data_IF_821220005804
#
_entry.id   IF_821220005804
#
_cell.length_a   1.000
_cell.length_b   1.000
_cell.length_c   1.000
_cell.angle_alpha   90.00
_cell.angle_beta   90.00
_cell.angle_gamma   90.00
#
_symmetry.space_group_name_H-M   'P 1'
#
loop_
_entity.id
_entity.type
_entity.pdbx_description
1 polymer ?
#
# COMPACT_ATOMS: atom_id res chain seq x y z
N UNK A 1 8.47 25.10 -1.04
CA UNK A 1 7.73 24.05 -0.96
C UNK A 1 7.52 23.40 -1.90
N UNK A 2 8.21 21.76 -2.34
CA UNK A 2 8.25 21.23 -3.74
C UNK A 2 7.03 21.03 -3.64
N UNK A 3 5.96 21.15 -4.33
CA UNK A 3 4.52 21.24 -5.13
C UNK A 3 4.95 19.34 -5.83
N UNK A 4 5.02 18.20 -5.81
CA UNK A 4 4.52 17.36 -7.07
C UNK A 4 3.94 17.61 -8.28
N UNK A 5 2.92 18.87 -8.71
CA UNK A 5 1.64 18.89 -9.59
C UNK A 5 2.14 18.17 -10.52
N UNK A 6 3.05 17.30 -10.83
CA UNK A 6 3.56 16.57 -12.04
C UNK A 6 3.29 14.98 -11.99
N UNK A 7 3.19 14.32 -11.29
CA UNK A 7 2.73 13.08 -11.15
C UNK A 7 1.30 12.67 -12.15
N UNK A 8 0.55 13.74 -11.96
CA UNK A 8 -0.39 13.57 -13.19
C UNK A 8 -0.04 13.57 -14.28
N UNK A 9 0.48 14.75 -14.82
CA UNK A 9 1.54 14.96 -16.21
C UNK A 9 1.70 13.13 -16.38
N UNK A 10 2.91 12.74 -15.54
CA UNK A 10 3.22 11.74 -16.21
C UNK A 10 2.15 10.13 -15.66
N UNK A 11 1.22 10.68 -15.38
CA UNK A 11 0.58 9.15 -15.27
C UNK A 11 -1.51 10.01 -15.25
N UNK A 12 -1.82 10.23 -16.57
CA UNK A 12 -3.22 10.95 -16.73
C UNK A 12 -4.19 10.51 -15.80
N UNK A 13 -4.13 8.84 -15.82
CA UNK A 13 -5.05 8.10 -14.84
C UNK A 13 -5.10 8.02 -13.39
N UNK A 14 -3.99 8.96 -12.49
CA UNK A 14 -3.72 8.91 -11.47
C UNK A 14 -4.67 10.23 -10.84
N UNK A 15 -5.86 9.70 -10.01
CA UNK A 15 -6.88 11.16 -10.03
C UNK A 15 -5.61 12.47 -8.91
N UNK A 16 -6.06 13.33 -9.07
CA UNK A 16 -5.35 14.67 -8.81
C UNK A 16 -5.64 14.67 -7.21
N UNK A 17 -6.71 14.35 -6.65
CA UNK A 17 -6.27 14.51 -4.68
C UNK A 17 -5.11 13.35 -4.44
N UNK A 18 -5.64 12.35 -5.06
CA UNK A 18 -4.50 10.55 -4.61
C UNK A 18 -3.18 11.29 -5.18
N UNK A 19 -2.60 12.19 -6.15
CA UNK A 19 -1.51 12.68 -6.66
C UNK A 19 -0.87 13.73 -5.52
N UNK A 20 -1.84 14.72 -4.62
CA UNK A 20 -1.49 15.51 -4.07
C UNK A 20 -1.18 14.71 -2.80
N UNK A 21 -1.68 13.90 -2.04
CA UNK A 21 -1.82 13.20 -1.08
C UNK A 21 -0.16 12.86 -1.12
N UNK A 22 -0.06 12.06 -1.87
CA UNK A 22 1.06 11.08 -2.06
C UNK A 22 2.33 12.61 -2.53
N UNK A 23 2.14 13.46 -2.96
CA UNK A 23 3.27 14.06 -3.37
C UNK A 23 3.52 14.92 -1.81
N UNK A 24 2.47 15.41 -0.91
CA UNK A 24 2.82 15.71 0.76
C UNK A 24 3.17 14.82 1.37
N UNK A 25 2.46 13.57 1.40
CA UNK A 25 3.61 12.95 2.07
C UNK A 25 4.90 12.27 2.40
N UNK A 26 5.19 12.19 0.80
CA UNK A 26 6.70 11.97 0.26
C UNK A 26 7.11 13.41 0.57
N UNK A 27 6.92 14.27 0.22
CA UNK A 27 7.56 15.50 0.64
C UNK A 27 7.92 15.62 2.32
N UNK A 28 7.22 15.34 3.33
CA UNK A 28 7.04 14.91 4.99
C UNK A 28 8.00 14.11 5.03
N UNK A 29 8.32 12.94 4.71
CA UNK A 29 8.84 11.85 5.23
C UNK A 29 9.25 10.84 4.31
N UNK A 30 9.75 11.11 2.99
CA UNK A 30 9.80 10.36 2.02
C UNK A 30 10.95 10.95 0.97
N UNK A 31 11.40 11.96 1.33
CA UNK A 31 12.22 12.91 0.59
C UNK A 31 13.88 12.34 0.24
N UNK A 32 14.12 11.13 0.66
CA UNK A 32 15.39 10.71 1.04
C UNK A 32 15.35 9.01 -0.27
N UNK A 33 14.15 9.16 -0.38
CA UNK A 33 13.58 8.12 -1.52
C UNK A 33 14.06 7.99 -3.27
N UNK A 34 14.00 7.39 -3.74
CA UNK A 34 14.35 7.40 -5.31
C UNK A 34 13.06 7.07 -6.08
N UNK A 35 12.39 6.25 -5.33
CA UNK A 35 11.08 5.57 -5.79
C UNK A 35 10.04 5.49 -4.98
N UNK A 36 8.57 6.48 -5.64
CA UNK A 36 7.19 6.79 -4.93
C UNK A 36 6.30 5.90 -5.36
N UNK A 37 5.58 4.66 -4.49
CA UNK A 37 4.63 4.32 -5.21
C UNK A 37 3.39 5.11 -4.69
N UNK A 38 2.47 4.34 -5.57
CA UNK A 38 0.95 5.45 -5.06
C UNK A 38 0.10 4.34 -5.45
N UNK A 39 -1.09 3.83 -4.04
CA UNK A 39 -1.88 2.72 -4.12
C UNK A 39 -3.36 3.73 -3.85
N UNK A 40 -4.22 3.83 -4.57
CA UNK A 40 -5.44 4.00 -4.27
C UNK A 40 -6.58 2.89 -4.20
N UNK A 41 -6.68 3.16 -2.88
CA UNK A 41 -8.20 1.74 -2.06
C UNK A 41 -9.11 2.31 -2.62
N UNK A 42 -9.52 3.46 -2.83
CA UNK A 42 -11.07 4.08 -3.24
C UNK A 42 -11.59 3.24 -4.93
N UNK A 43 -10.77 2.69 -5.52
CA UNK A 43 -10.84 2.04 -6.88
C UNK A 43 -11.24 0.76 -6.69
N UNK A 44 -11.53 0.13 -7.56
CA UNK A 44 -12.06 -1.36 -7.96
C UNK A 44 -10.71 -2.08 -7.75
N UNK A 45 -10.23 -3.53 -7.49
CA UNK A 45 -9.27 -3.67 -8.01
C UNK A 45 -9.08 -4.62 -9.11
N UNK A 46 -10.03 -4.68 -9.71
CA UNK A 46 -9.92 -5.21 -10.96
C UNK A 46 -9.80 -3.73 -12.16
N UNK A 47 -9.07 -2.73 -11.48
CA UNK A 47 -8.52 -1.39 -12.38
C UNK A 47 -7.55 -0.87 -11.79
N UNK A 48 -6.48 -0.71 -13.21
CA UNK A 48 -5.22 -0.07 -12.34
C UNK A 48 -5.44 1.09 -11.54
N UNK A 49 -4.85 0.80 -10.16
CA UNK A 49 -4.97 1.50 -8.94
C UNK A 49 -3.72 1.54 -8.20
N UNK A 50 -2.50 1.34 -9.11
CA UNK A 50 -1.30 1.17 -8.60
C UNK A 50 -0.22 1.66 -9.52
N UNK A 51 0.31 2.60 -8.92
CA UNK A 51 1.65 3.71 -9.71
C UNK A 51 3.12 3.67 -9.16
N UNK A 52 4.07 3.49 -9.52
CA UNK A 52 5.19 3.49 -9.42
C UNK A 52 6.07 4.74 -10.13
N UNK A 53 6.47 5.95 -9.47
CA UNK A 53 7.35 7.12 -10.17
C UNK A 53 8.57 7.34 -9.84
N UNK A 54 9.65 6.90 -10.24
CA UNK A 54 11.04 7.48 -10.39
C UNK A 54 10.99 9.22 -10.25
N UNK A 55 11.38 8.96 -9.14
CA UNK A 55 11.54 10.50 -8.26
C UNK A 55 12.80 10.75 -7.83
N UNK A 56 13.85 10.07 -8.67
CA UNK A 56 15.29 10.91 -8.72
C UNK A 56 15.72 12.35 -8.91
N UNK A 57 14.89 12.84 -9.66
CA UNK A 57 14.29 14.24 -9.63
C UNK A 57 13.00 14.23 -9.48
N UNK A 58 12.74 14.94 -8.06
CA UNK A 58 10.96 15.42 -8.05
C UNK A 58 10.70 16.23 -8.32
N UNK A 59 11.33 17.11 -9.64
CA UNK A 59 10.82 18.38 -10.37
C UNK A 59 10.49 17.48 -11.44
N UNK A 60 10.33 16.24 -12.19
CA UNK A 60 10.01 15.76 -13.12
C UNK A 60 10.00 14.25 -12.66
N UNK A 61 9.01 13.51 -12.02
CA UNK A 61 8.83 12.37 -11.82
C UNK A 61 8.72 11.50 -13.36
N UNK A 62 9.15 10.32 -13.40
CA UNK A 62 8.54 9.70 -14.47
C UNK A 62 8.24 8.76 -14.10
N UNK A 63 6.92 7.84 -14.57
CA UNK A 63 6.06 6.85 -14.53
C UNK A 63 6.83 5.49 -14.52
N UNK A 64 6.92 4.68 -13.97
CA UNK A 64 7.38 3.49 -14.37
C UNK A 64 6.71 2.09 -14.24
N UNK A 65 5.64 2.19 -13.54
CA UNK A 65 4.74 1.31 -13.52
C UNK A 65 3.29 2.00 -13.66
N UNK A 66 2.17 1.62 -14.24
CA UNK A 66 0.93 1.42 -13.51
C UNK A 66 0.41 0.25 -13.46
N UNK A 67 -0.70 -0.27 -12.75
CA UNK A 67 -0.92 -1.72 -12.19
C UNK A 67 -1.82 -1.46 -11.92
N UNK A 68 -2.84 -3.37 -11.45
CA UNK A 68 -3.62 -3.32 -10.65
C UNK A 68 -2.67 -3.88 -8.79
N UNK A 69 -3.14 -3.80 -7.98
CA UNK A 69 -3.12 -3.84 -6.43
C UNK A 69 -3.84 -4.30 -5.65
N UNK A 70 -4.26 -5.43 -4.80
CA UNK A 70 -4.74 -6.20 -4.00
C UNK A 70 -4.78 -5.11 -2.63
N UNK A 71 -6.01 -5.08 -2.03
CA UNK A 71 -6.15 -5.01 -0.82
C UNK A 71 -6.91 -6.22 0.37
N UNK A 72 -6.28 -5.96 1.40
CA UNK A 72 -6.81 -6.92 2.66
C UNK A 72 -8.26 -7.42 2.26
N UNK A 73 -8.70 -8.70 2.66
CA UNK A 73 -9.69 -9.55 2.88
C UNK A 73 -10.81 -8.54 3.79
N UNK A 74 -10.36 -7.93 4.66
CA UNK A 74 -10.94 -7.00 5.96
C UNK A 74 -11.47 -5.78 5.68
N UNK A 75 -10.79 -4.97 4.17
CA UNK A 75 -11.32 -3.98 3.63
C UNK A 75 -12.91 -4.33 2.94
N UNK A 76 -13.09 -5.35 2.26
CA UNK A 76 -14.11 -5.77 1.46
C UNK A 76 -14.87 -6.94 1.74
N UNK A 77 -15.53 -7.26 2.91
CA UNK A 77 -16.51 -8.08 3.24
C UNK A 77 -17.64 -8.89 2.47
N UNK A 78 -17.91 -7.38 1.25
CA UNK A 78 -19.04 -7.95 0.39
C UNK A 78 -18.35 -8.38 -1.01
N UNK A 79 -17.25 -8.59 -0.50
CA UNK A 79 -16.50 -9.16 -2.21
C UNK A 79 -16.84 -8.63 -3.26
N UNK A 80 -16.89 -7.33 -3.15
CA UNK A 80 -17.49 -6.44 -4.50
C UNK A 80 -16.41 -5.70 -4.99
N UNK A 81 -15.22 -5.91 -4.56
CA UNK A 81 -13.75 -5.56 -5.38
C UNK A 81 -13.33 -4.22 -5.20
N UNK A 82 -14.09 -3.25 -3.80
CA UNK A 82 -14.34 -1.96 -3.05
C UNK A 82 -13.90 -2.22 -1.82
N UNK A 83 -13.05 -1.66 -1.67
CA UNK A 83 -12.33 -1.48 -0.17
C UNK A 83 -13.09 -0.42 0.71
N UNK A 84 -13.82 -0.89 1.50
CA UNK A 84 -14.39 0.13 2.16
C UNK A 84 -14.30 0.45 3.89
N UNK A 85 -13.49 -0.65 4.19
CA UNK A 85 -12.86 -0.57 5.91
C UNK A 85 -11.50 -0.45 6.05
N UNK A 86 -10.64 0.43 7.00
CA UNK A 86 -9.13 0.59 7.26
C UNK A 86 -9.03 0.30 7.96
N UNK A 87 -8.26 -0.45 8.35
CA UNK A 87 -7.48 -0.69 9.96
C UNK A 87 -6.14 -0.56 10.49
N UNK A 88 -5.55 -0.45 11.32
CA UNK A 88 -4.24 -0.50 12.15
C UNK A 88 -4.51 -1.85 13.01
N UNK A 89 -5.47 -2.11 13.23
CA UNK A 89 -5.35 -3.66 14.51
C UNK A 89 -5.19 -4.85 13.46
N UNK A 90 -4.25 -5.13 15.06
CA UNK A 90 -3.43 -6.58 14.32
C UNK A 90 -5.05 -7.54 14.18
N UNK A 91 -5.04 -8.55 13.19
CA UNK A 91 -6.10 -9.32 13.22
C UNK A 91 -7.22 -8.97 12.22
N UNK A 92 -7.15 -7.57 12.29
CA UNK A 92 -8.62 -6.98 10.80
C UNK A 92 -8.34 -7.53 9.87
N UNK A 93 -7.17 -8.25 9.33
CA UNK A 93 -7.25 -8.62 8.19
C UNK A 93 -7.64 -7.22 6.59
N UNK A 94 -7.64 -5.85 7.84
CA UNK A 94 -8.05 -4.34 6.91
C UNK A 94 -6.52 -4.05 6.45
N UNK A 95 -6.58 -3.57 5.25
CA UNK A 95 -5.59 -3.16 5.08
C UNK A 95 -5.54 -1.44 5.57
N UNK A 96 -4.19 -1.12 5.92
CA UNK A 96 -4.30 0.24 6.65
C UNK A 96 -3.59 1.51 5.91
N UNK A 97 -4.24 2.67 5.75
CA UNK A 97 -4.28 3.93 5.04
C UNK A 97 -2.89 4.42 5.48
N UNK A 98 -2.32 5.23 4.46
CA UNK A 98 -0.76 6.39 4.65
C UNK A 98 0.29 5.88 4.15
N UNK A 99 1.30 6.48 4.98
CA UNK A 99 2.88 6.23 4.42
C UNK A 99 3.40 5.24 4.80
N UNK A 100 4.16 4.44 3.81
CA UNK A 100 4.94 3.63 4.36
C UNK A 100 6.38 3.44 3.95
N UNK A 101 7.36 2.62 4.17
CA UNK A 101 8.76 2.67 3.72
C UNK A 101 8.82 1.13 3.97
N UNK A 102 9.25 0.84 2.40
CA UNK A 102 9.44 -0.93 2.40
C UNK A 102 11.22 -1.31 3.24
N UNK A 103 11.00 -1.79 3.71
CA UNK A 103 12.42 -3.02 4.33
C UNK A 103 13.49 -3.41 2.98
N UNK A 104 14.44 -3.80 3.70
CA UNK A 104 15.22 -4.90 2.76
C UNK A 104 14.39 -6.15 1.93
N UNK A 105 14.80 -6.87 1.30
CA UNK A 105 14.46 -7.87 0.41
C UNK A 105 14.14 -9.25 1.04
N UNK A 106 13.46 -10.11 1.44
CA UNK A 106 13.36 -11.31 1.61
C UNK A 106 13.00 -12.17 0.67
N UNK A 107 13.14 -13.10 1.14
CA UNK A 107 12.77 -14.38 -0.07
C UNK A 107 11.49 -15.36 1.15
N UNK A 108 9.86 -14.99 0.84
CA UNK A 108 8.77 -15.37 1.30
C UNK A 108 8.74 -17.09 0.77
N UNK A 109 8.64 -18.14 1.49
CA UNK A 109 8.61 -19.51 1.12
C UNK A 109 7.32 -19.53 0.15
N UNK A 110 6.14 -18.89 0.27
CA UNK A 110 4.97 -18.68 0.01
C UNK A 110 4.67 -17.67 -1.47
N UNK A 111 4.83 -16.43 -1.40
CA UNK A 111 5.21 -15.32 -2.49
C UNK A 111 6.58 -15.09 -2.91
N UNK A 112 8.03 -15.52 -2.92
CA UNK A 112 9.06 -14.84 -3.29
C UNK A 112 9.48 -13.84 -3.00
N UNK A 113 10.09 -13.26 -3.68
CA UNK A 113 11.05 -11.66 -3.42
C UNK A 113 9.80 -10.95 -3.06
N UNK A 114 9.94 -10.73 -1.82
CA UNK A 114 8.75 -9.89 -0.96
C UNK A 114 9.49 -8.70 -0.20
N UNK A 115 8.99 -7.48 0.34
CA UNK A 115 9.21 -6.60 1.46
C UNK A 115 8.25 -6.06 2.57
N UNK A 116 8.70 -5.72 3.33
CA UNK A 116 7.51 -5.71 4.68
C UNK A 116 7.75 -3.94 4.55
N UNK A 117 6.28 -3.76 5.21
CA UNK A 117 5.88 -2.51 4.90
C UNK A 117 5.85 -2.03 6.25
N UNK A 118 6.89 -0.97 6.61
CA UNK A 118 7.27 -0.12 7.61
C UNK A 118 6.40 0.71 7.46
N UNK A 119 5.25 0.91 8.61
CA UNK A 119 4.39 2.42 8.81
C UNK A 119 5.12 3.74 9.32
N UNK A 120 4.61 4.71 8.51
CA UNK A 120 5.27 6.11 9.16
C UNK A 120 4.14 7.22 9.17
N UNK A 121 2.95 6.65 9.10
CA UNK A 121 2.12 7.64 9.90
C UNK A 121 1.64 7.13 11.24
N UNK A 122 1.91 8.08 11.97
CA UNK A 122 1.13 7.24 13.69
C UNK A 122 -0.44 7.69 13.67
N UNK A 123 -1.09 6.55 14.51
CA UNK A 123 -2.21 6.57 13.86
C UNK A 123 -2.91 5.42 12.85
N UNK A 124 -2.14 5.62 11.78
CA UNK A 124 -3.10 4.88 10.78
C UNK A 124 -2.48 3.68 10.12
N UNK A 125 -1.05 3.18 10.09
CA UNK A 125 -0.28 1.92 9.83
C UNK A 125 0.84 1.57 10.67
N UNK A 126 0.86 2.10 11.81
CA UNK A 126 2.13 1.66 12.67
C UNK A 126 2.35 0.30 13.07
N UNK A 127 1.20 -0.81 13.23
CA UNK A 127 1.32 -1.70 13.33
C UNK A 127 1.76 -2.55 11.87
N UNK A 128 2.01 -2.05 11.08
CA UNK A 128 2.06 -2.91 9.98
C UNK A 128 3.28 -3.64 10.15
N UNK A 129 4.15 -3.14 9.89
CA UNK A 129 5.41 -4.26 10.20
C UNK A 129 5.30 -5.56 11.18
N UNK A 130 4.80 -4.95 12.55
CA UNK A 130 4.38 -6.01 13.36
C UNK A 130 3.07 -7.42 12.81
N UNK A 131 2.29 -6.90 12.12
CA UNK A 131 1.67 -7.58 11.53
C UNK A 131 1.98 -7.93 10.13
N UNK A 132 3.45 -8.26 9.83
CA UNK A 132 3.55 -8.54 9.01
C UNK A 132 3.19 -8.27 7.25
N UNK A 133 2.77 -6.97 7.72
CA UNK A 133 1.95 -6.33 6.22
C UNK A 133 3.38 -6.98 5.25
N UNK A 134 3.03 -6.96 3.45
CA UNK A 134 4.02 -7.09 2.79
C UNK A 134 3.55 -6.63 1.96
N UNK A 135 4.47 -6.14 1.03
CA UNK A 135 4.94 -6.07 -0.99
C UNK A 135 5.31 -6.70 -1.37
N UNK A 136 3.76 -7.61 -2.29
CA UNK A 136 4.70 -8.93 -2.52
C UNK A 136 4.11 -9.30 -4.32
N UNK A 137 4.86 -10.05 -4.44
CA UNK A 137 3.78 -10.48 -5.89
C UNK A 137 2.77 -11.48 -5.69
N UNK A 138 1.81 -11.94 -6.32
CA UNK A 138 0.96 -12.91 -6.46
C UNK A 138 -0.10 -13.21 -7.77
N UNK A 139 -0.10 -14.25 -8.10
CA UNK A 139 -0.82 -14.74 -9.51
C UNK A 139 -2.21 -14.27 -9.51
N UNK A 140 -3.25 -14.65 -8.17
CA UNK A 140 -4.58 -13.57 -8.15
C UNK A 140 -4.80 -12.17 -8.60
N UNK A 141 -4.08 -11.86 -9.15
CA UNK A 141 -4.06 -10.33 -9.32
C UNK A 141 -3.95 -9.85 -10.66
N UNK A 142 -3.51 -10.76 -11.36
CA UNK A 142 -3.98 -10.70 -12.71
C UNK A 142 -4.98 -11.27 -13.05
N UNK A 143 -6.30 -11.82 -12.73
CA UNK A 143 -7.44 -12.55 -12.93
C UNK A 143 -8.31 -10.84 -12.55
N UNK A 144 -9.44 -10.82 -13.26
CA UNK A 144 -10.69 -10.13 -12.65
C UNK A 144 -11.45 -11.20 -11.84
N UNK A 145 -11.07 -11.50 -10.83
CA UNK A 145 -11.99 -12.12 -9.76
C UNK A 145 -11.35 -11.01 -8.59
N UNK A 146 -12.58 -11.24 -7.89
CA UNK A 146 -12.63 -10.27 -6.35
C UNK A 146 -11.66 -11.41 -5.60
N UNK A 147 -10.22 -11.41 -5.39
CA UNK A 147 -9.52 -12.21 -4.18
C UNK A 147 -8.45 -10.96 -3.38
N UNK A 148 -7.88 -11.33 -2.30
CA UNK A 148 -7.48 -10.55 -1.19
C UNK A 148 -6.55 -10.82 -0.63
N UNK A 149 -5.85 -10.52 -0.07
CA UNK A 149 -4.63 -10.86 1.14
C UNK A 149 -5.50 -10.48 2.66
N UNK A 150 -4.88 -10.69 3.46
CA UNK A 150 -5.06 -10.16 5.14
C UNK A 150 -3.98 -8.67 5.17
N UNK A 151 -4.32 -8.10 4.41
CA UNK A 151 -4.25 -6.43 4.70
C UNK A 151 -2.76 -6.14 3.89
N UNK A 152 -1.71 -6.94 3.35
CA UNK A 152 -0.91 -6.47 1.79
C UNK A 152 -1.03 -6.23 0.80
N UNK A 153 0.05 -5.61 0.89
CA UNK A 153 -0.32 -4.99 -1.04
C UNK A 153 0.61 -5.95 -2.18
N UNK A 154 -0.39 -6.72 -2.53
CA UNK A 154 -0.10 -7.94 -3.43
C UNK A 154 -0.31 -7.38 -4.62
N UNK A 155 0.72 -7.49 -5.87
CA UNK A 155 0.83 -6.92 -7.12
C UNK A 155 1.15 -8.22 -7.82
N UNK A 156 0.61 -8.20 -9.25
CA UNK A 156 0.67 -9.04 -10.44
C UNK A 156 2.53 -9.28 -10.48
N UNK A 157 2.91 -10.42 -10.97
CA UNK A 157 4.04 -11.01 -10.22
C UNK A 157 5.31 -10.34 -11.15
N UNK A 158 4.57 -9.96 -12.28
CA UNK A 158 5.61 -9.19 -13.19
C UNK A 158 6.07 -7.74 -12.31
N UNK A 159 5.68 -7.04 -11.55
CA UNK A 159 5.49 -5.74 -10.95
C UNK A 159 6.91 -5.66 -10.33
N UNK A 160 7.12 -6.55 -9.39
CA UNK A 160 9.21 -6.15 -8.45
C UNK A 160 9.55 -6.38 -9.70
N UNK A 161 9.53 -7.52 -10.55
CA UNK A 161 10.71 -7.63 -11.08
C UNK A 161 10.98 -6.35 -12.56
N UNK A 162 9.96 -5.74 -12.90
CA UNK A 162 9.82 -4.86 -13.26
C UNK A 162 10.76 -3.57 -12.74
N UNK A 163 10.02 -3.35 -11.78
CA UNK A 163 10.43 -2.26 -10.75
C UNK A 163 11.96 -2.74 -10.48
N UNK A 164 12.91 -3.45 -9.94
CA UNK A 164 13.92 -3.66 -9.77
C UNK A 164 14.98 -3.81 -11.20
N UNK A 165 14.26 -4.00 -12.12
CA UNK A 165 15.18 -3.92 -13.38
C UNK A 165 15.03 -2.15 -13.71
N UNK A 166 14.07 -1.28 -13.06
CA UNK A 166 14.18 -0.10 -13.43
C UNK A 166 15.08 0.81 -12.62
N UNK A 167 15.46 0.51 -11.41
CA UNK A 167 15.55 0.97 -9.89
C UNK A 167 16.46 -0.37 -9.18
N UNK A 168 17.01 -0.99 -9.55
CA UNK A 168 17.99 -1.72 -9.30
C UNK A 168 17.61 -2.24 -7.25
N UNK A 169 17.33 -1.63 -6.74
CA UNK A 169 16.76 -2.17 -4.91
C UNK A 169 15.13 -0.77 -4.88
N UNK A 170 14.19 -2.40 -4.12
CA UNK A 170 12.87 -1.30 -3.85
C UNK A 170 13.24 -0.90 -2.20
N UNK A 171 14.59 -1.66 -1.87
CA UNK A 171 14.80 -1.00 -0.29
C UNK A 171 14.70 0.67 0.13
N UNK A 172 13.72 0.82 0.96
CA UNK A 172 13.90 2.44 1.57
C UNK A 172 12.37 2.80 0.51
N UNK A 173 12.24 2.18 -0.43
CA UNK A 173 10.87 3.37 -1.64
C UNK A 173 10.08 3.54 -0.93
N UNK A 174 9.27 4.37 -1.15
CA UNK A 174 8.17 5.15 -0.47
C UNK A 174 6.87 4.44 -1.04
N UNK A 175 6.14 4.51 -0.25
CA UNK A 175 4.44 3.75 -0.77
C UNK A 175 3.34 4.81 0.07
N UNK A 176 3.08 5.63 -0.85
CA UNK A 176 1.19 6.36 -0.09
C UNK A 176 0.32 5.22 -0.54
N UNK A 177 -0.47 4.60 0.59
CA UNK A 177 -1.63 3.82 0.57
C UNK A 177 -2.56 4.92 0.54
N UNK A 178 -3.51 5.62 -0.27
CA UNK A 178 -4.74 6.22 -0.19
C UNK A 178 -6.15 5.78 -0.33
N UNK A 179 -7.32 6.17 -0.07
CA UNK A 179 -8.33 5.55 0.33
C UNK A 179 -9.68 6.31 0.82
N UNK A 180 -10.76 6.46 0.61
CA UNK A 180 -11.65 7.06 1.32
C UNK A 180 -11.16 7.05 2.85
N UNK A 181 -11.19 8.79 3.61
CA UNK A 181 -10.86 9.04 4.77
C UNK A 181 -9.34 9.42 5.00
N UNK A 182 -8.33 9.17 4.11
CA UNK A 182 -6.85 9.30 3.70
C UNK A 182 -6.58 10.95 3.64
N UNK A 183 -6.05 11.46 4.47
CA UNK A 183 -5.92 12.62 4.85
C UNK A 183 -4.01 12.48 4.60
N UNK A 184 -3.48 12.84 3.57
CA UNK A 184 -1.89 13.16 3.97
C UNK A 184 -1.74 14.33 5.36
N UNK A 185 -1.26 13.31 6.28
CA UNK A 185 -0.84 14.25 7.47
C UNK A 185 0.16 15.67 7.01
N UNK A 186 -0.11 16.67 8.08
CA UNK A 186 1.05 17.31 7.94
C UNK A 186 2.39 17.12 8.72
N UNK A 187 3.26 17.45 8.30
CA UNK A 187 4.91 17.16 8.58
C UNK A 187 5.02 17.26 9.93
N UNK A 188 4.97 16.53 10.98
CA UNK A 188 5.82 16.77 12.61
C UNK A 188 4.72 17.06 13.08
N UNK A 189 3.61 16.54 13.24
CA UNK A 189 2.42 17.00 14.24
C UNK A 189 2.08 15.79 15.14
N UNK A 190 1.80 15.85 16.31
CA UNK A 190 1.27 14.85 17.34
C UNK A 190 0.16 14.65 17.09
N UNK A 191 0.14 13.39 17.21
CA UNK A 191 -1.09 12.59 16.56
C UNK A 191 -2.33 11.73 17.64
N UNK A 192 -3.38 11.74 18.00
CA UNK A 192 -4.29 10.59 18.37
C UNK A 192 -4.56 9.62 17.42
N UNK A 193 -4.79 8.17 17.52
CA UNK A 193 -5.05 7.32 16.74
C UNK A 193 -6.79 7.67 16.22
N UNK A 194 -7.15 7.69 15.02
CA UNK A 194 -8.21 7.76 15.03
C UNK A 194 -9.33 6.63 15.12
N UNK A 195 -9.69 6.90 15.25
CA UNK A 195 -11.03 6.35 16.21
C UNK A 195 -11.96 5.49 14.40
N UNK A 196 -11.14 4.54 14.43
CA UNK A 196 -11.91 3.72 13.53
C UNK A 196 -13.56 3.08 13.74
N UNK A 197 -14.21 3.54 13.12
CA UNK A 197 -15.56 3.34 13.69
C UNK A 197 -15.76 1.82 13.45
N UNK A 198 -14.93 0.85 12.84
CA UNK A 198 -15.66 -0.59 12.33
C UNK A 198 -14.16 -1.30 12.64
N UNK A 199 -13.09 -1.20 13.12
CA UNK A 199 -12.09 -1.98 13.47
C UNK A 199 -12.60 -3.06 14.08
N UNK A 200 -13.32 -3.98 13.90
CA UNK A 200 -13.12 -5.33 14.65
C UNK A 200 -12.42 -6.22 14.94
N UNK A 201 -11.49 -6.24 16.09
CA UNK A 201 -10.90 -7.10 15.90
C UNK A 201 -10.76 -8.57 16.19
N UNK A 202 -12.11 -8.91 15.54
CA UNK A 202 -11.91 -9.93 14.96
C UNK A 202 -12.92 -10.75 13.80
N UNK A 203 -11.82 -10.10 12.78
CA UNK A 203 -12.07 -10.38 11.25
C UNK A 203 -12.55 -11.58 11.31
N UNK A 204 -13.70 -12.50 10.61
CA UNK A 204 -13.70 -13.93 10.84
C UNK A 204 -12.95 -14.87 10.44
N UNK A 205 -11.98 -14.58 9.74
CA UNK A 205 -10.89 -14.62 8.91
C UNK A 205 -10.17 -15.89 10.28
N UNK A 206 -9.68 -15.54 11.57
CA UNK A 206 -9.32 -16.21 12.76
C UNK A 206 -9.27 -17.81 11.97
N UNK A 207 -11.67 -18.40 12.10
CA UNK A 207 -11.62 -19.51 11.68
C UNK A 207 -11.57 -20.12 10.47
N UNK A 208 -11.04 -19.27 9.70
CA UNK A 208 -11.18 -20.25 8.29
C UNK A 208 -9.85 -20.17 7.88
N UNK A 209 -8.90 -19.98 8.16
CA UNK A 209 -7.11 -20.03 8.16
C UNK A 209 -6.33 -20.93 8.80
N UNK A 210 -7.47 -21.48 10.21
CA UNK A 210 -5.92 -21.86 11.05
C UNK A 210 -5.80 -21.20 12.27
N UNK A 211 -5.58 -21.89 13.47
CA UNK A 211 -5.47 -20.90 14.92
C UNK A 211 -4.12 -20.03 14.86
N UNK A 212 -3.25 -20.63 13.98
CA UNK A 212 -1.99 -20.30 13.74
C UNK A 212 -1.50 -18.69 12.93
N UNK A 213 -2.01 -17.62 12.89
CA UNK A 213 -2.09 -16.45 12.10
C UNK A 213 -2.35 -15.21 12.95
N UNK A 214 -1.36 -14.99 13.62
CA UNK A 214 -1.52 -13.21 13.77
C UNK A 214 -0.54 -12.51 12.72
N UNK A 215 -0.20 -12.66 11.80
CA UNK A 215 0.09 -12.62 10.42
C UNK A 215 -0.20 -12.28 8.95
N UNK A 216 -0.17 -11.12 8.43
CA UNK A 216 -1.01 -10.86 7.80
C UNK A 216 -0.75 -11.54 6.18
N UNK A 217 0.26 -12.07 6.36
CA UNK A 217 0.86 -12.58 4.72
C UNK A 217 1.20 -14.13 5.19
N UNK A 218 1.48 -14.48 6.16
CA UNK A 218 2.02 -16.09 6.53
C UNK A 218 1.36 -17.70 5.59
N UNK A 219 0.39 -17.51 4.70
CA UNK A 219 0.31 -18.73 4.44
C UNK A 219 0.70 -19.16 2.76
#
# INVERSE_FOLDING_TARGET
MVVLPILTHAAPDLPAQVAQHAAIAYACEGADSRLLMVADMSQRNTRPRFWAFDVRNPAQPRLLIESRIEHGAGSDPGRSGYATRFSNADGSGETSLGLYRLTDPYESPTHGRSYHLRGLTPGWNTNAEARDVEFHPSHFVDTDRVDWSLGCLATPTRVIPALEKAVHSLSGAIVWVDGPRAVPLPCHTTWTEPTWPDATSAWPAYTLWGSDKTTACTV
#
